data_IF_268915450283
#
_entry.id   IF_268915450283
#
_cell.length_a   1.000
_cell.length_b   1.000
_cell.length_c   1.000
_cell.angle_alpha   90.00
_cell.angle_beta   90.00
_cell.angle_gamma   90.00
#
_symmetry.space_group_name_H-M   'P 1'
#
loop_
_entity.id
_entity.type
_entity.pdbx_description
1 polymer ?
#
# COMPACT_ATOMS: atom_id res chain seq x y z
N UNK A 1 -7.41 2.14 -6.85
CA UNK A 1 -6.67 2.68 -8.32
C UNK A 1 -6.09 1.28 -8.84
N UNK A 2 -5.64 1.07 -10.22
CA UNK A 2 -5.27 0.26 -10.80
C UNK A 2 -3.65 -0.22 -9.81
N UNK A 3 -3.29 -1.59 -9.80
CA UNK A 3 -1.99 -2.30 -9.14
C UNK A 3 -0.67 -1.47 -9.66
N UNK A 4 -0.74 -1.07 -10.66
CA UNK A 4 0.75 -0.66 -11.49
C UNK A 4 1.09 1.01 -10.45
N UNK A 5 -0.19 2.23 -10.88
CA UNK A 5 0.07 3.16 -10.05
C UNK A 5 0.03 3.17 -8.81
N UNK A 6 -0.59 1.79 -7.76
CA UNK A 6 -0.70 1.67 -6.32
C UNK A 6 1.10 1.40 -5.89
N UNK A 7 1.68 0.27 -7.15
CA UNK A 7 3.18 0.41 -6.63
C UNK A 7 4.07 1.31 -6.71
N UNK A 8 4.06 1.97 -7.70
CA UNK A 8 4.41 3.03 -8.53
C UNK A 8 4.49 4.08 -7.38
N UNK A 9 3.54 4.54 -6.80
CA UNK A 9 3.05 5.50 -5.82
C UNK A 9 3.75 4.96 -3.91
N UNK A 10 3.58 3.66 -3.39
CA UNK A 10 3.42 3.13 -2.54
C UNK A 10 5.13 3.37 -2.38
N UNK A 11 6.01 2.76 -3.63
CA UNK A 11 7.76 2.76 -3.20
C UNK A 11 8.26 4.10 -3.83
N UNK A 12 7.39 5.01 -3.77
CA UNK A 12 7.54 6.49 -4.13
C UNK A 12 8.40 6.57 -5.57
N UNK A 13 7.98 5.95 -6.34
CA UNK A 13 8.75 5.66 -7.88
C UNK A 13 7.95 6.81 -8.70
N UNK A 14 6.42 7.40 -8.11
CA UNK A 14 5.42 8.60 -8.89
C UNK A 14 5.04 8.76 -7.16
N UNK A 15 4.93 10.46 -7.21
CA UNK A 15 4.57 11.18 -6.12
C UNK A 15 2.91 10.72 -6.22
N UNK A 16 2.53 11.12 -4.53
CA UNK A 16 1.40 11.03 -4.28
C UNK A 16 0.73 12.44 -4.41
N UNK A 17 -0.43 12.85 -5.25
CA UNK A 17 -1.06 14.43 -4.67
C UNK A 17 -1.76 14.52 -3.38
N UNK A 18 -1.47 13.61 -3.02
CA UNK A 18 -1.60 13.84 -1.14
C UNK A 18 -1.74 12.71 -0.07
N UNK A 19 -1.63 12.59 1.35
CA UNK A 19 -1.45 11.96 1.89
C UNK A 19 -2.29 11.07 1.78
N UNK A 20 -3.88 11.04 1.50
CA UNK A 20 -4.79 10.44 1.27
C UNK A 20 -4.80 9.32 -0.10
N UNK A 21 -3.88 9.65 -1.06
CA UNK A 21 -3.61 9.06 -2.01
C UNK A 21 -2.89 8.63 -1.75
N UNK A 22 -1.70 8.56 -0.75
CA UNK A 22 -0.57 7.76 -0.58
C UNK A 22 -1.02 6.50 0.36
N UNK A 23 -1.67 6.49 1.23
CA UNK A 23 -2.47 5.69 1.74
C UNK A 23 -3.50 4.68 0.96
N UNK A 24 -4.64 5.61 0.16
CA UNK A 24 -4.87 4.78 -1.02
C UNK A 24 -4.06 3.64 -1.79
N UNK A 25 -3.00 4.18 -2.10
CA UNK A 25 -2.19 3.25 -2.84
C UNK A 25 -1.66 2.05 -2.14
N UNK A 26 -1.27 2.22 -0.64
CA UNK A 26 -1.13 1.19 0.03
C UNK A 26 -2.22 -0.09 0.86
N UNK A 27 -3.35 0.78 1.02
CA UNK A 27 -4.88 0.10 1.44
C UNK A 27 -4.80 -0.56 -0.34
N UNK A 28 -4.33 -0.25 -1.74
CA UNK A 28 -5.12 -1.30 -2.50
C UNK A 28 -4.14 -2.35 -2.39
N UNK A 29 -2.48 -2.09 -2.21
CA UNK A 29 -1.75 -3.25 -2.30
C UNK A 29 -1.96 -4.19 -1.16
N UNK A 30 -2.87 -3.75 0.14
CA UNK A 30 -3.19 -4.69 1.27
C UNK A 30 -4.35 -5.46 0.64
N UNK A 31 -5.44 -5.04 -0.53
CA UNK A 31 -6.39 -5.51 -0.56
C UNK A 31 -6.71 -6.51 -1.38
N UNK A 32 -5.67 -6.03 -2.25
CA UNK A 32 -5.07 -7.39 -3.69
C UNK A 32 -4.20 -8.11 -3.11
N UNK A 33 -3.63 -8.53 -1.83
CA UNK A 33 -2.83 -8.72 -1.46
C UNK A 33 -1.17 -8.58 -1.80
N UNK A 34 -1.05 -7.30 -2.76
CA UNK A 34 0.19 -7.84 -3.65
C UNK A 34 1.08 -7.10 -2.33
N UNK A 35 0.82 -6.49 -1.45
CA UNK A 35 1.62 -6.25 -0.88
C UNK A 35 2.28 -7.18 0.44
N UNK A 36 1.96 -8.51 -0.06
CA UNK A 36 2.60 -9.91 0.70
C UNK A 36 3.14 -10.79 -0.12
N UNK A 37 2.98 -9.92 -1.70
CA UNK A 37 3.62 -11.29 -2.81
C UNK A 37 5.03 -10.29 -3.33
N UNK A 38 5.00 -9.22 -3.34
CA UNK A 38 6.05 -8.50 -3.88
C UNK A 38 7.14 -8.54 -2.69
N UNK A 39 8.53 -7.83 -3.24
CA UNK A 39 9.81 -7.98 -2.58
C UNK A 39 9.70 -7.38 -0.95
N UNK A 40 10.38 -7.83 0.06
CA UNK A 40 10.03 -7.85 1.37
C UNK A 40 9.48 -6.41 1.83
N UNK A 41 10.38 -5.58 1.34
CA UNK A 41 9.77 -4.02 1.69
C UNK A 41 7.74 -3.82 1.96
N UNK A 42 7.47 -3.99 1.27
CA UNK A 42 6.20 -3.43 0.60
C UNK A 42 5.25 -4.50 1.94
N UNK A 43 5.62 -5.50 2.43
CA UNK A 43 4.97 -6.17 3.21
C UNK A 43 5.28 -5.83 4.72
N UNK A 44 6.53 -5.54 4.77
CA UNK A 44 6.87 -4.65 6.28
C UNK A 44 6.09 -3.60 6.09
N UNK A 45 6.43 -2.74 5.36
CA UNK A 45 5.61 -1.34 5.72
C UNK A 45 4.07 -1.50 5.71
N UNK A 46 3.38 -2.13 4.79
CA UNK A 46 2.24 -2.49 4.72
C UNK A 46 1.56 -2.94 6.59
N UNK A 47 2.51 -3.80 6.64
CA UNK A 47 2.07 -4.65 7.97
C UNK A 47 1.98 -3.20 9.40
N UNK A 48 3.46 -2.33 9.13
CA UNK A 48 3.40 -1.10 10.20
C UNK A 48 2.52 -0.43 10.01
N UNK A 49 2.10 0.09 8.94
CA UNK A 49 1.03 1.12 8.67
C UNK A 49 -0.66 0.36 9.38
N UNK A 50 -0.76 -0.87 9.37
CA UNK A 50 -2.03 -1.60 9.73
C UNK A 50 -1.62 -1.38 11.38
N UNK A 51 -0.80 -1.95 11.84
CA UNK A 51 -0.68 -1.63 13.52
C UNK A 51 -0.22 0.01 13.95
N UNK A 52 -0.21 0.53 13.33
CA UNK A 52 -0.08 2.17 13.54
C UNK A 52 -2.01 2.91 13.21
N UNK A 53 -3.01 2.25 12.30
CA UNK A 53 -3.89 2.10 12.02
C UNK A 53 -4.70 2.92 11.26
N UNK A 54 -3.18 3.24 10.39
CA UNK A 54 -3.39 3.73 8.76
C UNK A 54 -4.12 3.21 7.96
N UNK A 55 -4.13 1.82 7.72
CA UNK A 55 -4.15 1.33 6.74
C UNK A 55 -5.32 0.06 7.85
N UNK A 56 -6.66 -0.77 6.78
CA UNK A 56 -7.29 -1.59 6.95
C UNK A 56 -6.82 -3.24 7.00
N UNK A 57 -6.93 -4.36 7.68
CA UNK A 57 -6.70 -5.61 7.47
C UNK A 57 -7.55 -5.76 6.11
N UNK A 58 -7.07 -6.38 4.89
CA UNK A 58 -7.98 -6.47 3.70
C UNK A 58 -8.58 -7.11 3.75
N UNK A 59 -9.88 -7.71 3.06
CA UNK A 59 -11.14 -8.02 3.11
C UNK A 59 -10.45 -9.33 2.73
N UNK A 60 -10.77 -10.69 3.86
CA UNK A 60 -10.82 -12.13 3.18
C UNK A 60 -11.31 -12.65 2.14
#
# INVERSE_FOLDING_TARGET
MDTFTAVMIAEGAQDAESEEQYLQAWQTLVDTGLAWTLQGFFGRTAARMIEEGLLTRGAR
#
